data_IF_354768704043
#
_entry.id   IF_354768704043
#
_cell.length_a   1.000
_cell.length_b   1.000
_cell.length_c   1.000
_cell.angle_alpha   90.00
_cell.angle_beta   90.00
_cell.angle_gamma   90.00
#
_symmetry.space_group_name_H-M   'P 1'
#
loop_
_entity.id
_entity.type
_entity.pdbx_description
1 polymer ?
#
# COMPACT_ATOMS: atom_id res chain seq x y z
N UNK A 1 13.58 -0.53 15.59
CA UNK A 1 12.77 -1.24 15.01
C UNK A 1 11.48 -0.83 15.35
N UNK A 2 10.34 -0.56 14.89
CA UNK A 2 8.92 -0.63 14.64
C UNK A 2 8.34 -1.96 14.63
N UNK A 3 7.30 -2.32 15.05
CA UNK A 3 6.46 -3.39 14.57
C UNK A 3 4.75 -3.06 14.63
N UNK A 4 4.61 -2.56 13.30
CA UNK A 4 3.32 -2.78 12.78
C UNK A 4 2.23 -3.33 12.11
N UNK A 5 1.29 -4.18 13.02
CA UNK A 5 0.50 -4.83 12.90
C UNK A 5 -0.70 -4.70 11.78
N UNK A 6 -1.51 -5.30 11.60
CA UNK A 6 -2.10 -5.08 10.71
C UNK A 6 -3.78 -4.17 11.53
N UNK A 7 -4.67 -4.64 12.41
CA UNK A 7 -4.82 -3.37 13.59
C UNK A 7 -4.53 -1.80 13.03
N UNK A 8 -2.96 -1.84 13.45
CA UNK A 8 -2.38 -0.74 13.52
C UNK A 8 -2.40 0.46 12.23
N UNK A 9 -2.10 -0.24 11.60
CA UNK A 9 -2.77 0.25 10.05
C UNK A 9 -3.61 0.34 9.15
N UNK A 10 -4.73 -0.45 9.82
CA UNK A 10 -5.90 -0.26 9.19
C UNK A 10 -6.61 1.08 10.15
N UNK A 11 -6.40 0.70 11.33
CA UNK A 11 -6.85 1.86 11.83
C UNK A 11 -6.23 3.43 11.52
N UNK A 12 -5.37 3.32 11.26
CA UNK A 12 -4.38 4.60 10.55
C UNK A 12 -5.11 5.13 9.44
N UNK A 13 -4.85 4.20 8.42
CA UNK A 13 -5.85 4.62 7.37
C UNK A 13 -7.11 4.72 7.42
N UNK A 14 -8.12 3.96 7.97
CA UNK A 14 -9.19 4.53 7.87
C UNK A 14 -9.50 6.26 8.96
N UNK A 15 -8.41 6.25 9.66
CA UNK A 15 -8.44 7.62 10.58
C UNK A 15 -7.95 8.83 9.44
N UNK A 16 -6.80 8.73 8.67
CA UNK A 16 -5.95 9.24 8.21
C UNK A 16 -5.34 9.42 6.54
N UNK A 17 -6.07 8.41 6.13
CA UNK A 17 -5.85 7.98 4.53
C UNK A 17 -7.09 8.34 4.51
N UNK A 18 -7.24 9.64 3.00
CA UNK A 18 -7.88 9.80 1.97
C UNK A 18 -7.37 8.60 0.32
N UNK A 19 -8.26 7.84 -0.15
CA UNK A 19 -8.18 7.53 -0.98
C UNK A 19 -7.44 8.61 -2.00
N UNK A 20 -7.57 9.62 -2.05
CA UNK A 20 -6.72 10.60 -3.27
C UNK A 20 -5.51 10.68 -2.78
N UNK A 21 -5.13 10.13 -1.90
CA UNK A 21 -3.76 10.79 -1.33
C UNK A 21 -2.82 9.37 -1.34
N UNK A 22 -3.56 7.83 -1.56
CA UNK A 22 -2.78 6.91 -1.67
C UNK A 22 -2.76 7.08 -3.94
N UNK A 23 -3.44 7.76 -4.68
CA UNK A 23 -3.21 7.82 -5.83
C UNK A 23 -2.17 8.97 -5.53
N UNK A 24 -2.01 9.70 -5.54
CA UNK A 24 -0.67 10.59 -5.41
C UNK A 24 0.50 9.99 -4.56
N UNK A 25 0.39 9.12 -4.34
CA UNK A 25 2.17 7.57 -3.71
C UNK A 25 1.95 7.32 -4.24
N UNK A 26 1.28 6.43 -5.74
CA UNK A 26 1.15 5.54 -6.77
C UNK A 26 2.06 6.44 -8.02
N UNK A 27 1.50 7.90 -7.88
CA UNK A 27 2.00 9.17 -9.16
C UNK A 27 3.63 8.97 -8.51
N UNK A 28 3.89 9.44 -7.47
CA UNK A 28 5.21 9.66 -6.61
C UNK A 28 6.18 8.55 -7.13
N UNK A 29 5.87 7.23 -7.01
CA UNK A 29 6.57 6.14 -6.44
C UNK A 29 6.62 5.65 -8.32
N UNK A 30 5.33 5.94 -9.29
CA UNK A 30 6.13 5.76 -10.52
C UNK A 30 6.79 7.05 -11.22
N UNK A 31 6.67 7.84 -10.95
CA UNK A 31 7.86 9.18 -11.21
C UNK A 31 9.29 8.74 -10.98
N UNK A 32 9.47 8.21 -9.48
CA UNK A 32 10.64 7.98 -9.36
C UNK A 32 10.94 6.14 -9.72
N UNK A 33 10.12 5.34 -10.66
CA UNK A 33 10.37 4.26 -10.76
C UNK A 33 11.60 4.23 -11.52
N UNK A 34 12.33 4.83 -12.59
CA UNK A 34 13.29 4.38 -12.29
C UNK A 34 15.03 4.45 -11.78
N UNK A 35 14.72 5.35 -11.09
CA UNK A 35 15.46 5.29 -10.09
C UNK A 35 15.66 3.83 -8.98
N UNK A 36 14.35 3.59 -8.78
CA UNK A 36 14.33 1.82 -8.21
C UNK A 36 15.39 1.19 -8.64
N UNK A 37 15.71 0.32 -7.71
CA UNK A 37 16.13 -1.00 -8.00
C UNK A 37 14.44 -2.20 -7.78
N UNK A 38 14.29 -2.54 -8.85
CA UNK A 38 12.77 -3.78 -8.29
C UNK A 38 13.39 -5.06 -9.13
N UNK A 39 14.33 -5.69 -8.70
CA UNK A 39 14.41 -7.03 -8.80
C UNK A 39 13.41 -7.93 -9.52
N UNK A 40 13.16 -9.00 -10.15
CA UNK A 40 12.20 -10.09 -10.62
C UNK A 40 11.99 -10.46 -9.39
N UNK A 41 10.23 -10.50 -8.92
CA UNK A 41 9.85 -11.60 -8.21
C UNK A 41 10.53 -12.84 -8.23
N UNK A 42 10.90 -13.35 -7.02
CA UNK A 42 10.71 -15.04 -6.58
C UNK A 42 9.35 -15.38 -6.62
N UNK A 43 8.82 -16.00 -7.44
CA UNK A 43 7.58 -17.17 -7.07
C UNK A 43 7.60 -18.20 -6.75
N UNK A 44 6.96 -19.27 -5.83
CA UNK A 44 6.69 -20.20 -5.43
C UNK A 44 5.41 -20.40 -5.54
N UNK A 45 4.72 -21.35 -6.28
CA UNK A 45 3.82 -22.36 -6.54
C UNK A 45 3.39 -23.30 -5.55
N UNK A 46 2.31 -23.30 -4.77
CA UNK A 46 1.95 -24.52 -3.74
C UNK A 46 1.24 -25.27 -4.12
N UNK A 47 1.25 -26.58 -4.44
CA UNK A 47 0.08 -27.62 -5.29
C UNK A 47 -0.53 -28.48 -3.82
N UNK A 48 -1.25 -29.01 -4.23
CA UNK A 48 -2.31 -29.79 -3.10
C UNK A 48 -1.41 -30.57 -2.27
N UNK A 49 -0.01 -31.20 -2.67
CA UNK A 49 0.66 -32.20 -2.14
C UNK A 49 1.01 -31.25 -1.13
N UNK A 50 1.97 -29.52 -1.68
CA UNK A 50 2.97 -29.07 -0.12
C UNK A 50 1.89 -28.29 0.46
N UNK A 51 0.57 -27.90 0.01
CA UNK A 51 -0.53 -27.10 1.24
C UNK A 51 -1.10 -28.75 2.13
N UNK A 52 -0.93 -29.93 1.87
CA UNK A 52 -1.83 -30.94 2.57
C UNK A 52 -3.70 -30.94 2.61
N UNK A 53 -3.92 -30.18 1.61
CA UNK A 53 -5.06 -29.57 1.55
C UNK A 53 -5.57 -29.29 0.03
N UNK A 54 -6.88 -29.81 -0.10
CA UNK A 54 -7.11 -28.78 -2.15
C UNK A 54 -7.08 -27.38 -2.18
N UNK A 55 -6.69 -27.09 -3.50
CA UNK A 55 -6.76 -25.85 -3.49
C UNK A 55 -5.06 -25.43 -4.29
N UNK A 56 -4.91 -24.57 -4.46
CA UNK A 56 -3.75 -24.09 -4.72
C UNK A 56 -3.17 -22.51 -3.66
N UNK A 57 -2.19 -23.03 -3.75
CA UNK A 57 -1.15 -21.34 -3.14
C UNK A 57 -0.42 -20.66 -3.80
N UNK A 58 0.45 -19.59 -3.45
CA UNK A 58 1.60 -19.19 -3.58
C UNK A 58 2.17 -18.65 -2.67
N UNK A 59 3.86 -18.45 -2.78
CA UNK A 59 4.51 -17.66 -1.87
C UNK A 59 5.83 -16.87 -3.03
N UNK A 60 5.52 -15.48 -2.69
CA UNK A 60 6.46 -14.69 -3.34
C UNK A 60 7.11 -13.88 -2.64
N UNK A 61 8.18 -13.83 -2.80
CA UNK A 61 9.40 -12.27 -2.22
C UNK A 61 9.84 -11.42 -3.30
N UNK A 62 9.56 -10.45 -3.00
CA UNK A 62 9.83 -9.00 -4.02
C UNK A 62 10.59 -7.90 -3.18
N UNK A 63 11.89 -7.94 -3.33
CA UNK A 63 12.38 -7.06 -2.64
C UNK A 63 12.74 -5.90 -3.72
N UNK A 64 13.00 -4.07 -2.83
CA UNK A 64 13.15 -3.51 -3.45
C UNK A 64 14.21 -2.52 -2.87
N UNK A 65 14.93 -1.64 -3.77
CA UNK A 65 15.47 -0.64 -3.50
C UNK A 65 15.25 0.81 -3.82
N UNK A 66 14.38 1.79 -3.00
CA UNK A 66 13.72 3.14 -3.47
C UNK A 66 14.87 4.10 -2.83
N UNK A 67 15.84 4.65 -3.55
CA UNK A 67 16.42 5.51 -3.64
C UNK A 67 16.50 6.95 -2.67
N UNK A 68 15.20 7.63 -3.67
CA UNK A 68 14.84 8.69 -3.33
C UNK A 68 13.90 9.25 -1.94
N UNK A 69 13.78 7.64 -1.34
CA UNK A 69 13.11 7.53 0.28
C UNK A 69 14.19 7.22 1.43
N UNK A 70 15.34 6.63 0.22
CA UNK A 70 16.99 5.93 1.45
C UNK A 70 16.26 5.08 1.88
N UNK A 71 15.59 4.37 1.41
CA UNK A 71 14.84 2.96 1.98
C UNK A 71 15.21 1.84 1.15
N UNK A 72 15.60 0.54 1.42
CA UNK A 72 15.87 -0.89 1.33
C UNK A 72 14.64 -1.58 2.09
N UNK A 73 13.87 -2.65 1.58
CA UNK A 73 12.70 -3.26 1.97
C UNK A 73 12.49 -4.73 1.27
N UNK A 74 11.61 -5.89 2.29
CA UNK A 74 11.20 -6.86 0.88
C UNK A 74 9.89 -6.95 1.41
N UNK A 75 9.16 -7.37 0.35
CA UNK A 75 7.60 -7.54 0.58
C UNK A 75 7.70 -9.45 0.44
N UNK A 76 7.15 -9.81 1.12
CA UNK A 76 7.21 -11.46 1.51
C UNK A 76 5.14 -11.32 1.21
N UNK A 77 4.54 -12.12 -0.30
CA UNK A 77 2.82 -11.93 -0.30
C UNK A 77 2.50 -13.85 -0.25
N UNK A 78 2.07 -13.79 0.16
CA UNK A 78 1.94 -15.33 0.61
C UNK A 78 -0.07 -15.94 0.41
N UNK A 79 -0.30 -16.63 -0.58
CA UNK A 79 -1.62 -16.98 -0.36
C UNK A 79 -1.86 -18.25 -0.40
N UNK A 80 -2.60 -18.70 1.01
CA UNK A 80 -3.51 -20.44 1.77
C UNK A 80 -4.71 -20.44 1.41
N UNK A 81 -5.59 -21.09 0.33
CA UNK A 81 -6.53 -21.30 0.38
C UNK A 81 -7.34 -21.43 1.83
N UNK A 82 -6.95 -21.72 2.99
CA UNK A 82 -7.43 -22.06 4.02
C UNK A 82 -7.60 -21.26 5.16
N UNK A 83 -6.75 -20.07 4.99
CA UNK A 83 -6.39 -19.05 5.62
C UNK A 83 -7.99 -17.63 5.06
N UNK A 84 -8.33 -16.84 6.57
CA UNK A 84 -9.26 -15.94 6.01
C UNK A 84 -7.96 -14.94 7.13
N UNK A 85 -7.76 -13.73 5.78
CA UNK A 85 -8.09 -13.37 4.60
C UNK A 85 -6.77 -14.81 3.93
N UNK A 86 -6.98 -14.90 2.58
CA UNK A 86 -6.49 -16.14 2.11
C UNK A 86 -5.27 -15.67 1.35
N UNK A 87 -5.06 -14.13 0.93
CA UNK A 87 -3.31 -13.42 0.98
C UNK A 87 -3.02 -12.20 1.84
N UNK A 88 -2.20 -12.62 2.39
CA UNK A 88 -1.73 -11.27 3.58
C UNK A 88 0.20 -11.51 3.11
N UNK A 89 0.21 -10.50 3.39
CA UNK A 89 1.66 -10.03 3.36
C UNK A 89 2.70 -9.55 4.50
N UNK A 90 3.63 -9.75 4.55
CA UNK A 90 5.02 -8.69 5.26
C UNK A 90 5.90 -8.10 4.64
N UNK A 91 6.34 -6.93 5.33
CA UNK A 91 7.19 -6.09 4.72
C UNK A 91 8.48 -5.71 5.84
N UNK A 92 9.18 -5.75 5.27
CA UNK A 92 10.63 -5.24 5.98
C UNK A 92 10.70 -3.94 5.65
N UNK A 93 11.25 -2.87 6.60
CA UNK A 93 11.68 -1.85 5.95
C UNK A 93 13.09 -1.47 6.19
N UNK A 94 14.07 -1.07 5.54
CA UNK A 94 15.92 -0.94 5.88
C UNK A 94 16.17 0.12 5.31
N UNK A 95 17.00 0.69 6.40
CA UNK A 95 17.55 2.03 6.22
C UNK A 95 18.72 2.02 5.33
N UNK A 96 18.66 2.65 3.93
CA UNK A 96 19.73 2.39 2.89
C UNK A 96 20.92 3.06 3.23
N UNK A 97 20.75 4.03 3.91
CA UNK A 97 22.65 4.51 4.52
C UNK A 97 23.22 3.50 5.86
N UNK A 98 22.23 2.70 6.09
CA UNK A 98 22.76 2.40 7.46
C UNK A 98 22.75 0.94 7.57
N UNK A 99 21.77 0.13 6.62
CA UNK A 99 21.39 -1.12 6.91
C UNK A 99 20.42 -1.13 8.05
N UNK A 100 19.81 -0.42 9.15
CA UNK A 100 19.48 -0.28 10.53
C UNK A 100 18.03 -1.12 9.54
N UNK A 101 17.63 -2.04 10.46
CA UNK A 101 15.84 -2.17 10.11
C UNK A 101 15.37 -1.60 11.14
N UNK A 102 14.47 -0.60 10.38
CA UNK A 102 13.30 0.28 10.49
C UNK A 102 12.09 -0.39 11.33
N UNK A 103 11.42 -1.42 10.29
CA UNK A 103 10.37 -1.83 10.99
C UNK A 103 9.66 -3.00 10.08
N UNK A 104 9.06 -3.72 11.04
CA UNK A 104 8.39 -4.97 10.13
C UNK A 104 7.32 -4.68 10.07
N UNK A 105 6.33 -4.65 8.94
CA UNK A 105 5.22 -4.44 8.66
C UNK A 105 3.95 -5.52 8.47
N UNK A 106 2.85 -5.57 8.79
CA UNK A 106 2.12 -6.14 8.47
C UNK A 106 1.09 -5.78 7.08
N UNK A 107 1.84 -6.37 5.82
CA UNK A 107 1.49 -5.73 4.56
C UNK A 107 0.25 -5.77 3.93
N UNK A 108 -0.80 -7.17 5.01
CA UNK A 108 -2.34 -7.25 3.99
C UNK A 108 -3.01 -6.19 3.99
N UNK A 109 -2.78 -5.12 4.07
CA UNK A 109 -4.16 -4.03 4.02
C UNK A 109 -2.89 -3.03 3.03
N UNK A 110 -1.94 -2.97 3.06
CA UNK A 110 -1.11 -2.10 1.98
C UNK A 110 -1.17 -2.74 0.46
N UNK A 111 -1.03 -4.03 0.40
CA UNK A 111 -1.07 -5.30 -0.66
C UNK A 111 -2.57 -4.89 -1.31
N UNK A 112 -3.72 -4.96 -0.89
CA UNK A 112 -5.48 -4.67 -1.49
C UNK A 112 -5.53 -3.41 -1.83
N UNK A 113 -4.83 -2.72 -0.99
CA UNK A 113 -5.30 -1.07 -1.12
C UNK A 113 -4.46 -0.38 -2.45
N UNK A 114 -3.04 -0.59 -2.46
CA UNK A 114 -2.42 0.23 -3.21
C UNK A 114 -2.93 -0.68 -4.80
N UNK A 115 -2.92 -2.17 -4.80
CA UNK A 115 -3.50 -2.74 -6.44
C UNK A 115 -5.13 -1.53 -6.55
N UNK A 116 -6.34 -1.30 -5.72
CA UNK A 116 -6.93 -0.60 -5.79
C UNK A 116 -6.36 0.98 -6.45
N UNK A 117 -5.41 1.48 -5.27
CA UNK A 117 -4.71 2.84 -6.20
C UNK A 117 -4.25 2.80 -7.13
N UNK A 118 -3.20 1.99 -7.76
CA UNK A 118 -2.81 1.62 -9.19
C UNK A 118 -3.94 1.27 -10.11
N UNK A 119 -4.76 0.72 -9.75
CA UNK A 119 -6.22 0.61 -10.92
C UNK A 119 -6.73 2.15 -11.05
N UNK A 120 -6.95 3.16 -9.65
CA UNK A 120 -7.54 4.30 -9.57
C UNK A 120 -6.59 5.34 -10.97
N UNK A 121 -5.26 5.25 -10.29
CA UNK A 121 -4.36 6.13 -11.17
C UNK A 121 -4.87 5.42 -12.51
N UNK A 122 -4.64 4.83 -12.77
CA UNK A 122 -4.70 4.25 -14.63
C UNK A 122 -5.45 4.85 -14.90
N UNK A 123 -7.02 4.72 -14.46
CA UNK A 123 -8.16 5.00 -14.87
C UNK A 123 -8.33 6.61 -15.36
N UNK A 124 -7.85 7.43 -14.15
CA UNK A 124 -7.76 8.84 -14.05
C UNK A 124 -7.09 9.17 -15.20
N UNK A 125 -5.76 8.52 -15.58
CA UNK A 125 -5.11 8.67 -16.22
C UNK A 125 -5.32 8.81 -17.74
N UNK A 126 -5.93 7.84 -18.35
CA UNK A 126 -7.01 7.10 -19.45
C UNK A 126 -7.80 8.37 -19.52
N UNK A 127 -8.29 8.59 -18.69
CA UNK A 127 -9.73 9.54 -18.33
C UNK A 127 -9.03 11.30 -19.06
N UNK A 128 -8.06 11.24 -18.38
CA UNK A 128 -7.54 12.77 -19.08
C UNK A 128 -6.78 12.72 -20.04
N UNK A 129 -6.43 11.50 -20.56
CA UNK A 129 -5.71 11.64 -22.21
C UNK A 129 -6.71 11.18 -23.34
N UNK A 130 -7.97 10.76 -23.03
CA UNK A 130 -8.83 10.32 -23.65
C UNK A 130 -10.14 11.30 -23.48
N UNK A 131 -10.55 12.84 -23.72
CA UNK A 131 -11.89 13.53 -22.81
C UNK A 131 -12.87 12.96 -23.90
N UNK A 132 -13.71 12.31 -23.59
CA UNK A 132 -15.00 11.95 -23.74
C UNK A 132 -15.80 13.04 -24.02
N UNK A 133 -15.90 13.40 -25.18
CA UNK A 133 -17.02 14.64 -25.29
C UNK A 133 -18.42 14.73 -25.16
N UNK A 134 -18.60 13.98 -24.14
CA UNK A 134 -20.00 13.08 -23.23
C UNK A 134 -19.79 12.43 -22.02
N UNK A 135 -19.34 13.28 -21.55
CA UNK A 135 -18.87 13.35 -20.00
C UNK A 135 -20.79 14.59 -19.20
N UNK A 136 -21.74 12.86 -19.42
CA UNK A 136 -22.89 13.14 -18.00
C UNK A 136 -22.00 13.54 -17.10
N UNK A 137 -22.41 14.16 -16.15
CA UNK A 137 -22.01 15.01 -15.24
C UNK A 137 -22.04 13.89 -14.20
N UNK A 138 -21.80 12.50 -13.42
CA UNK A 138 -22.47 12.36 -12.43
C UNK A 138 -22.36 13.11 -11.29
N UNK A 139 -23.19 13.67 -11.64
CA UNK A 139 -23.37 14.48 -10.12
C UNK A 139 -23.46 13.78 -9.14
N UNK A 140 -22.75 13.37 -7.87
CA UNK A 140 -22.28 12.69 -6.77
C UNK A 140 -23.28 13.86 -5.59
N UNK A 141 -24.77 13.39 -5.69
CA UNK A 141 -25.57 13.77 -4.70
C UNK A 141 -25.19 13.03 -3.32
N UNK A 142 -24.12 14.20 -2.63
CA UNK A 142 -24.36 13.61 -0.95
C UNK A 142 -25.48 13.84 -0.27
N UNK A 143 -25.88 12.46 0.29
CA UNK A 143 -26.77 13.01 1.11
C UNK A 143 -26.32 13.68 2.60
N UNK A 144 -27.37 14.78 2.91
CA UNK A 144 -27.09 15.71 3.39
C UNK A 144 -27.43 15.31 4.57
N UNK A 145 -26.66 14.43 5.96
CA UNK A 145 -27.51 14.14 7.13
C UNK A 145 -26.44 15.62 7.77
N UNK A 146 -27.15 16.59 8.41
CA UNK A 146 -26.31 17.28 9.55
C UNK A 146 -26.16 16.66 10.73
N UNK A 147 -24.56 16.77 11.20
CA UNK A 147 -24.75 17.22 13.12
C UNK A 147 -23.45 17.76 13.14
N UNK A 148 -23.08 19.03 13.29
CA UNK A 148 -21.82 19.74 13.65
C UNK A 148 -21.37 19.21 14.86
N UNK A 149 -20.04 18.74 15.19
CA UNK A 149 -19.87 19.13 16.71
C UNK A 149 -18.10 19.10 16.24
N UNK A 150 -18.13 20.66 16.93
CA UNK A 150 -16.71 20.85 16.93
C UNK A 150 -15.80 20.49 18.30
N UNK A 151 -14.54 19.66 17.71
CA UNK A 151 -13.61 19.22 18.36
C UNK A 151 -11.92 20.03 18.20
N UNK A 152 -11.57 20.68 18.39
CA UNK A 152 -10.44 21.50 18.32
C UNK A 152 -9.27 20.47 18.70
N UNK A 153 -8.24 20.46 17.47
CA UNK A 153 -7.06 19.33 17.53
C UNK A 153 -5.82 20.27 18.08
N UNK A 154 -5.54 18.95 18.81
CA UNK A 154 -4.22 19.46 19.59
C UNK A 154 -3.25 18.58 19.46
N UNK A 155 -2.44 19.20 19.10
CA UNK A 155 -0.88 18.21 19.37
C UNK A 155 -0.35 17.89 17.40
N UNK A 156 0.17 18.74 16.80
CA UNK A 156 0.54 18.66 15.33
C UNK A 156 1.73 18.10 15.22
N UNK A 157 2.66 17.46 16.17
CA UNK A 157 4.41 16.92 15.53
C UNK A 157 4.37 15.75 15.70
N UNK A 158 3.16 14.67 16.57
CA UNK A 158 3.32 12.95 16.24
C UNK A 158 2.68 12.76 15.20
N UNK A 159 1.79 13.77 14.28
CA UNK A 159 0.94 13.10 13.43
C UNK A 159 1.99 12.77 12.02
N UNK A 160 2.86 14.01 11.82
CA UNK A 160 3.67 14.51 10.75
C UNK A 160 4.87 13.31 10.67
N UNK A 161 5.25 12.82 11.89
CA UNK A 161 6.20 12.10 11.23
C UNK A 161 5.89 10.35 11.24
N UNK A 162 4.27 10.15 11.46
CA UNK A 162 4.33 9.15 11.33
C UNK A 162 3.18 9.20 9.71
N UNK A 163 2.97 9.97 9.45
CA UNK A 163 2.57 10.20 7.88
C UNK A 163 3.72 9.74 6.95
N UNK A 164 4.63 10.81 7.08
CA UNK A 164 5.82 10.52 6.24
C UNK A 164 6.74 8.79 6.36
N UNK A 165 5.97 8.14 7.41
CA UNK A 165 6.68 6.84 7.70
C UNK A 165 5.74 5.37 6.66
N UNK A 166 4.87 6.27 6.94
CA UNK A 166 3.38 5.09 6.40
C UNK A 166 3.61 5.73 4.33
N UNK A 167 3.97 6.53 3.94
CA UNK A 167 4.36 6.88 2.75
C UNK A 167 5.30 5.79 2.42
N UNK A 168 6.29 5.96 2.87
CA UNK A 168 7.52 4.97 2.52
C UNK A 168 7.11 3.83 2.65
N UNK A 169 6.46 2.99 3.35
CA UNK A 169 5.79 1.64 3.98
C UNK A 169 4.98 1.07 2.98
N UNK A 170 4.04 2.24 2.37
CA UNK A 170 3.54 2.24 1.38
C UNK A 170 3.86 2.01 -0.37
N UNK A 171 5.25 2.45 -0.56
CA UNK A 171 5.51 2.62 -1.56
C UNK A 171 6.70 1.29 -1.90
N UNK A 172 7.11 0.46 -0.68
CA UNK A 172 7.51 -0.31 -0.64
C UNK A 172 6.65 -1.56 -1.07
N UNK A 173 5.72 -1.54 -0.84
CA UNK A 173 4.77 -2.33 -1.04
C UNK A 173 4.08 -2.40 -2.57
N UNK A 174 4.98 -1.53 -3.36
CA UNK A 174 4.40 -1.27 -4.56
C UNK A 174 5.55 -2.55 -5.69
N UNK A 175 6.34 -3.05 -5.11
CA UNK A 175 7.53 -4.24 -5.61
C UNK A 175 7.03 -5.40 -6.47
#
# INVERSE_FOLDING_TARGET
MRILSFNTIDSFARNHLEAATMVEWVEDALTHKQEAILPAKTEVDLDERLLGCPGTGFYDVMPAIVPHLGIAGTKLVDGFPQRSPSVAAEITVTDLATGELLALVDGTWITAWRTGAVAAHSALTFANTHPTTNAHAVTNARPTDGSSSNGSPTDGSSADSNYADMQRIGIVGLG
#
